data_IF_712707229269
#
_entry.id   IF_712707229269
#
_cell.length_a   1.000
_cell.length_b   1.000
_cell.length_c   1.000
_cell.angle_alpha   90.00
_cell.angle_beta   90.00
_cell.angle_gamma   90.00
#
_symmetry.space_group_name_H-M   'P 1'
#
loop_
_entity.id
_entity.type
_entity.pdbx_description
1 polymer ?
#
# COMPACT_ATOMS: atom_id res chain seq x y z
N UNK A 1 -17.37 -8.45 -15.85
CA UNK A 1 -16.75 -7.41 -15.45
C UNK A 1 -16.03 -7.00 -16.38
N UNK A 2 -15.79 -6.08 -16.90
CA UNK A 2 -15.08 -5.56 -18.26
C UNK A 2 -13.46 -5.05 -17.59
N UNK A 3 -12.52 -5.36 -18.65
CA UNK A 3 -11.19 -5.20 -17.78
C UNK A 3 -10.81 -3.89 -17.93
N UNK A 4 -11.28 -2.81 -18.04
CA UNK A 4 -11.18 -1.25 -17.85
C UNK A 4 -11.59 -0.86 -16.36
N UNK A 5 -12.55 -1.59 -15.96
CA UNK A 5 -13.06 -1.50 -14.63
C UNK A 5 -12.46 -1.93 -13.51
N UNK A 6 -11.45 -3.06 -13.75
CA UNK A 6 -10.06 -3.51 -12.49
C UNK A 6 -9.54 -2.62 -12.79
N UNK A 7 -8.74 -2.19 -13.82
CA UNK A 7 -7.56 -1.19 -13.57
C UNK A 7 -7.97 -0.27 -12.93
N UNK A 8 -9.26 0.59 -12.64
CA UNK A 8 -9.66 1.68 -11.97
C UNK A 8 -9.47 1.67 -10.67
N UNK A 9 -10.21 -0.03 -9.85
CA UNK A 9 -9.97 -0.31 -9.02
C UNK A 9 -8.84 -1.15 -8.36
N UNK A 10 -7.53 -1.50 -8.88
CA UNK A 10 -6.34 -1.18 -8.94
C UNK A 10 -5.30 0.16 -8.28
N UNK A 11 -5.74 0.61 -9.80
CA UNK A 11 -5.13 2.42 -9.21
C UNK A 11 -5.76 2.86 -7.99
N UNK A 12 -6.73 2.58 -7.72
CA UNK A 12 -8.00 3.23 -5.99
C UNK A 12 -7.08 2.64 -5.50
N UNK A 13 -6.72 1.27 -5.06
CA UNK A 13 -5.90 0.40 -4.19
C UNK A 13 -4.64 0.91 -4.04
N UNK A 14 -3.63 1.12 -4.98
CA UNK A 14 -2.28 1.59 -5.17
C UNK A 14 -2.56 2.80 -4.63
N UNK A 15 -3.24 3.92 -4.28
CA UNK A 15 -3.92 5.32 -3.78
C UNK A 15 -3.49 5.33 -2.55
N UNK A 16 -4.81 4.31 -2.42
CA UNK A 16 -5.08 4.18 -0.62
C UNK A 16 -4.25 3.77 -0.05
N UNK A 17 -3.45 2.68 -0.10
CA UNK A 17 -2.87 1.83 0.32
C UNK A 17 -1.41 3.02 0.51
N UNK A 18 -0.95 3.72 -0.56
CA UNK A 18 0.15 4.63 -0.40
C UNK A 18 -0.02 5.81 0.85
N UNK A 19 -1.35 6.08 0.96
CA UNK A 19 -1.98 7.00 1.82
C UNK A 19 -1.97 6.61 3.33
N UNK A 20 -2.19 5.00 3.59
CA UNK A 20 -1.78 4.50 4.73
C UNK A 20 -0.19 4.60 5.38
N UNK A 21 0.01 4.11 3.86
CA UNK A 21 1.79 3.73 4.33
C UNK A 21 2.21 5.53 5.27
N UNK A 22 2.35 6.28 4.30
CA UNK A 22 2.29 7.97 4.41
C UNK A 22 1.64 8.19 5.97
N UNK A 23 0.62 8.21 6.26
CA UNK A 23 -0.26 7.86 7.44
C UNK A 23 0.34 7.19 8.83
N UNK A 24 1.13 6.24 8.64
CA UNK A 24 1.63 5.52 9.95
C UNK A 24 2.96 5.77 10.19
N UNK A 25 3.52 6.17 8.82
CA UNK A 25 4.89 6.87 9.05
C UNK A 25 5.18 7.90 9.31
N UNK A 26 4.70 8.99 8.86
CA UNK A 26 4.13 10.46 9.55
C UNK A 26 4.78 10.88 10.88
N UNK A 27 5.60 11.55 11.32
CA UNK A 27 6.15 11.81 12.52
C UNK A 27 6.53 10.15 13.45
N UNK A 28 7.03 9.33 12.79
CA UNK A 28 7.76 7.99 13.06
C UNK A 28 9.30 7.97 13.06
N UNK A 29 9.95 7.76 14.34
CA UNK A 29 11.05 7.97 13.78
C UNK A 29 11.68 6.36 12.53
N UNK A 30 12.98 6.09 12.42
CA UNK A 30 13.29 4.88 12.55
C UNK A 30 13.10 3.79 13.78
N UNK A 31 13.45 4.11 14.29
CA UNK A 31 13.47 3.42 15.81
C UNK A 31 12.68 3.23 16.20
N UNK A 32 11.50 4.78 16.45
CA UNK A 32 10.35 4.00 16.57
C UNK A 32 9.30 3.08 15.87
N UNK A 33 10.02 3.10 14.26
CA UNK A 33 9.27 2.09 13.62
C UNK A 33 9.44 0.85 13.71
N UNK A 34 10.89 0.47 14.10
CA UNK A 34 11.86 -0.55 14.33
C UNK A 34 11.27 -1.52 15.84
N UNK A 35 10.78 -0.31 16.67
CA UNK A 35 10.59 -0.70 18.22
C UNK A 35 8.92 -0.99 17.82
N UNK A 36 8.10 -0.84 16.90
CA UNK A 36 6.56 -0.51 17.36
C UNK A 36 6.43 -1.78 16.03
N UNK A 37 5.89 -3.04 16.47
CA UNK A 37 5.45 -4.57 15.67
C UNK A 37 4.36 -3.85 15.00
N UNK A 38 3.70 -3.00 15.54
CA UNK A 38 1.97 -2.78 14.75
C UNK A 38 1.95 -2.40 13.58
N UNK A 39 3.17 -0.82 13.34
CA UNK A 39 3.08 -0.29 12.33
C UNK A 39 4.17 -0.54 11.57
N UNK A 40 4.78 -1.57 11.77
CA UNK A 40 6.16 -2.53 10.59
C UNK A 40 4.88 -3.36 9.81
N UNK A 41 3.97 -4.27 10.92
CA UNK A 41 2.61 -5.22 9.94
C UNK A 41 1.71 -4.40 9.28
N UNK A 42 1.63 -2.87 9.90
CA UNK A 42 0.52 -2.03 8.70
C UNK A 42 0.92 -1.75 7.71
N UNK A 43 2.28 -1.20 7.98
CA UNK A 43 3.19 -0.64 6.66
C UNK A 43 3.52 -2.03 5.83
N UNK A 44 3.91 -3.01 5.92
CA UNK A 44 4.65 -4.04 5.34
C UNK A 44 2.78 -4.75 4.53
N UNK A 45 2.38 -4.97 5.53
CA UNK A 45 0.70 -5.41 4.70
C UNK A 45 0.60 -4.06 3.44
N UNK A 46 0.30 -3.04 3.82
CA UNK A 46 0.06 -1.89 3.01
C UNK A 46 0.98 -2.10 1.68
N UNK A 47 2.24 -2.42 1.91
CA UNK A 47 3.43 -2.42 0.86
C UNK A 47 2.83 -3.50 -0.21
N UNK A 48 3.01 -4.96 0.16
CA UNK A 48 1.92 -6.17 -0.04
C UNK A 48 0.90 -5.56 -1.10
N UNK A 49 -0.46 -4.97 -0.57
CA UNK A 49 -1.30 -4.61 -1.36
C UNK A 49 -0.74 -3.75 -2.73
N UNK A 50 -0.01 -2.88 -2.41
CA UNK A 50 -0.05 -2.03 -3.64
C UNK A 50 1.18 -2.73 -4.46
N UNK A 51 1.55 -3.46 -4.04
CA UNK A 51 2.35 -4.74 -4.96
C UNK A 51 1.89 -5.68 -6.08
N UNK A 52 0.99 -5.69 -5.21
CA UNK A 52 -0.11 -6.59 -5.70
C UNK A 52 -0.85 -6.00 -6.79
N UNK A 53 -1.62 -5.14 -6.49
CA UNK A 53 -2.42 -4.23 -7.36
C UNK A 53 -1.19 -3.79 -8.56
N UNK A 54 0.05 -3.19 -8.27
CA UNK A 54 1.01 -2.43 -9.79
C UNK A 54 1.31 -3.79 -10.32
N UNK A 55 1.55 -4.82 -10.05
CA UNK A 55 1.32 -6.41 -10.68
C UNK A 55 0.38 -6.24 -11.81
N UNK A 56 -1.02 -6.22 -11.28
CA UNK A 56 -2.38 -6.24 -11.71
C UNK A 56 -2.18 -5.30 -13.46
N UNK A 57 -1.76 -3.80 -13.14
CA UNK A 57 -1.63 -2.85 -14.23
C UNK A 57 -0.64 -2.79 -15.11
N UNK A 58 0.30 -3.58 -14.03
CA UNK A 58 1.97 -3.48 -15.20
C UNK A 58 2.13 -4.48 -16.61
N UNK A 59 1.01 -6.12 -16.41
CA UNK A 59 1.25 -6.56 -17.11
C UNK A 59 0.09 -6.04 -18.74
N UNK A 60 -0.56 -4.95 -18.82
CA UNK A 60 -1.03 -4.42 -19.65
C UNK A 60 -0.11 -3.82 -21.18
#
# INVERSE_FOLDING_TARGET
MKPQENNLAYIWDMYTETKQIIEFTTNVTFTDFENNKLIRYATERSLLILGEAANHISYI
#
